data_IF_824282486502
#
_entry.id   IF_824282486502
#
_cell.length_a   1.000
_cell.length_b   1.000
_cell.length_c   1.000
_cell.angle_alpha   90.00
_cell.angle_beta   90.00
_cell.angle_gamma   90.00
#
_symmetry.space_group_name_H-M   'P 1'
#
loop_
_entity.id
_entity.type
_entity.pdbx_description
1 polymer ?
#
# COMPACT_ATOMS: atom_id res chain seq x y z
N UNK A 1 -23.60 8.83 38.84
CA UNK A 1 -23.25 7.73 38.30
C UNK A 1 -22.73 7.58 37.52
N UNK A 2 -20.98 7.84 37.04
CA UNK A 2 -20.43 7.16 35.49
C UNK A 2 -20.28 5.84 36.27
N UNK A 3 -20.55 5.14 34.73
CA UNK A 3 -19.31 4.56 34.77
C UNK A 3 -19.69 3.34 33.22
N UNK A 4 -19.36 3.62 32.08
CA UNK A 4 -17.71 2.72 31.57
C UNK A 4 -18.08 1.57 30.79
N UNK A 5 -18.39 1.97 29.23
CA UNK A 5 -18.26 1.32 28.50
C UNK A 5 -16.91 1.61 27.90
N UNK A 6 -16.33 0.08 27.56
CA UNK A 6 -14.78 0.22 27.55
C UNK A 6 -14.11 -0.11 26.30
N UNK A 7 -13.91 1.45 25.77
CA UNK A 7 -12.93 1.29 24.40
C UNK A 7 -12.64 0.11 23.97
N UNK A 8 -12.43 -0.49 22.91
CA UNK A 8 -11.53 -1.55 22.09
C UNK A 8 -12.23 -1.09 20.26
N UNK A 9 -11.81 0.43 20.06
CA UNK A 9 -11.41 0.85 19.15
C UNK A 9 -9.88 0.73 18.57
N UNK A 10 -9.28 0.04 19.15
CA UNK A 10 -7.79 -0.14 19.04
C UNK A 10 -6.80 -0.24 18.02
N UNK A 11 -7.42 0.16 16.63
CA UNK A 11 -6.40 0.28 15.26
C UNK A 11 -6.46 1.20 14.79
N UNK A 12 -6.18 2.55 14.86
CA UNK A 12 -5.87 4.14 14.35
C UNK A 12 -4.89 4.29 15.26
N UNK A 13 -3.75 4.22 14.81
CA UNK A 13 -3.02 5.33 15.02
C UNK A 13 -1.43 4.48 14.35
N UNK A 14 -1.65 4.47 12.98
CA UNK A 14 -0.17 4.88 12.49
C UNK A 14 -0.61 6.13 12.47
N UNK A 15 0.69 6.66 13.39
CA UNK A 15 1.16 7.71 13.06
C UNK A 15 1.13 8.62 11.91
N UNK A 16 0.48 9.30 11.27
CA UNK A 16 0.45 10.25 10.23
C UNK A 16 1.41 11.16 10.30
N UNK A 17 2.82 10.77 10.02
CA UNK A 17 3.79 11.88 10.33
C UNK A 17 3.16 12.82 9.66
N UNK A 18 2.98 14.22 10.56
CA UNK A 18 2.61 15.60 10.36
C UNK A 18 3.63 16.06 9.52
N UNK A 19 3.86 15.97 8.30
CA UNK A 19 4.44 17.10 7.72
C UNK A 19 4.28 18.38 7.38
N UNK A 20 4.14 18.77 8.49
CA UNK A 20 4.20 19.96 8.64
C UNK A 20 3.56 20.68 7.58
N UNK A 21 2.64 21.87 7.38
CA UNK A 21 2.30 22.51 6.45
C UNK A 21 3.23 24.06 6.94
N UNK A 22 4.25 23.57 6.80
CA UNK A 22 5.11 24.66 6.22
C UNK A 22 4.88 24.05 4.38
N UNK A 23 4.04 25.35 4.67
CA UNK A 23 3.70 26.11 3.09
C UNK A 23 5.13 26.96 3.26
N UNK A 24 6.59 26.47 2.59
CA UNK A 24 7.62 26.78 2.06
C UNK A 24 6.76 26.53 0.24
N UNK A 25 5.76 27.15 0.46
CA UNK A 25 5.11 27.65 -1.36
C UNK A 25 6.77 27.78 -2.07
N UNK A 26 7.55 26.67 -2.69
CA UNK A 26 8.04 26.91 -3.97
C UNK A 26 7.16 27.22 -4.45
N UNK A 27 6.89 28.70 -4.83
CA UNK A 27 6.88 29.53 -5.70
C UNK A 27 7.62 29.23 -6.55
N UNK A 28 6.91 28.91 -7.84
CA UNK A 28 7.32 28.84 -8.83
C UNK A 28 8.43 30.02 -8.85
N UNK A 29 9.78 29.72 -8.95
CA UNK A 29 10.24 31.00 -8.47
C UNK A 29 10.11 32.27 -9.77
N UNK A 30 9.83 33.22 -9.20
CA UNK A 30 8.89 34.08 -9.90
C UNK A 30 10.14 35.24 -10.72
N UNK A 31 11.04 34.64 -11.30
CA UNK A 31 12.02 35.12 -12.18
C UNK A 31 12.20 35.12 -14.28
N UNK A 32 11.23 33.69 -13.92
CA UNK A 32 11.65 33.40 -15.94
C UNK A 32 10.21 34.11 -16.46
N UNK A 33 9.10 34.83 -15.81
CA UNK A 33 8.74 35.21 -16.77
C UNK A 33 8.90 36.71 -17.09
N UNK A 34 10.11 37.01 -17.00
CA UNK A 34 9.93 38.72 -17.18
C UNK A 34 11.37 38.61 -18.50
N UNK A 35 12.05 37.14 -18.37
CA UNK A 35 13.01 36.87 -19.40
C UNK A 35 12.67 36.92 -20.32
N UNK A 36 11.60 35.75 -20.55
CA UNK A 36 10.81 35.63 -22.05
C UNK A 36 10.23 36.53 -22.60
N UNK A 37 9.62 37.33 -21.97
CA UNK A 37 8.69 38.85 -22.43
C UNK A 37 9.90 39.64 -23.36
N UNK A 38 11.39 40.03 -22.60
CA UNK A 38 12.30 40.95 -22.58
C UNK A 38 12.62 40.35 -23.61
N UNK A 39 13.23 39.14 -23.69
CA UNK A 39 13.68 38.35 -25.47
C UNK A 39 12.66 38.68 -26.62
N UNK A 40 11.44 38.59 -26.50
CA UNK A 40 10.43 38.61 -27.42
C UNK A 40 10.39 40.00 -27.83
N UNK A 41 10.21 40.86 -26.88
CA UNK A 41 10.18 42.46 -27.22
C UNK A 41 11.30 43.01 -27.58
N UNK A 42 12.52 42.47 -27.55
CA UNK A 42 13.95 43.51 -27.95
C UNK A 42 13.95 43.40 -29.35
N UNK A 43 13.01 43.11 -30.49
CA UNK A 43 13.72 42.47 -31.92
C UNK A 43 12.19 43.64 -32.41
N UNK A 44 11.63 44.70 -31.74
CA UNK A 44 10.83 45.58 -33.11
C UNK A 44 11.59 46.60 -33.40
N UNK A 45 12.20 46.75 -34.58
CA UNK A 45 12.12 47.77 -35.46
C UNK A 45 12.91 49.01 -35.29
N UNK A 46 14.04 48.80 -36.30
CA UNK A 46 15.21 49.85 -36.52
C UNK A 46 16.09 48.96 -38.19
N UNK A 47 15.73 49.71 -39.18
CA UNK A 47 16.49 49.45 -40.40
C UNK A 47 17.40 50.22 -40.20
N UNK A 48 18.53 49.26 -40.36
CA UNK A 48 19.96 50.00 -39.95
C UNK A 48 20.73 49.17 -40.70
N UNK A 49 21.47 48.56 -41.67
CA UNK A 49 21.91 48.27 -42.80
C UNK A 49 23.61 47.17 -41.80
N UNK A 50 23.12 45.94 -41.53
CA UNK A 50 24.03 45.40 -40.31
C UNK A 50 25.35 45.65 -40.33
N UNK A 51 25.87 45.95 -39.58
CA UNK A 51 27.35 46.18 -39.68
C UNK A 51 28.09 44.55 -39.16
N UNK A 52 29.05 43.74 -39.97
CA UNK A 52 30.25 42.79 -39.26
C UNK A 52 29.92 42.45 -37.90
N UNK A 53 30.19 43.42 -37.03
CA UNK A 53 29.96 43.84 -35.72
C UNK A 53 28.65 43.15 -34.59
N UNK A 54 27.56 43.33 -35.53
CA UNK A 54 26.64 42.62 -35.61
C UNK A 54 26.05 41.68 -35.56
N UNK A 55 26.23 40.82 -36.48
CA UNK A 55 26.83 39.67 -36.88
C UNK A 55 26.75 38.66 -35.61
N UNK A 56 28.31 39.04 -35.10
CA UNK A 56 29.17 38.86 -34.66
C UNK A 56 28.25 38.58 -33.28
N UNK A 57 27.57 39.69 -33.04
CA UNK A 57 27.04 39.67 -31.49
C UNK A 57 25.89 38.97 -31.46
N UNK A 58 24.77 39.07 -32.55
CA UNK A 58 24.07 37.66 -32.97
C UNK A 58 24.78 36.54 -32.74
N UNK A 59 25.43 35.98 -33.27
CA UNK A 59 26.40 34.70 -33.07
C UNK A 59 26.68 34.43 -31.65
N UNK A 60 27.13 35.53 -30.69
CA UNK A 60 27.49 34.94 -29.60
C UNK A 60 26.36 34.55 -28.76
N UNK A 61 25.30 35.71 -28.59
CA UNK A 61 23.84 35.47 -28.39
C UNK A 61 22.82 34.14 -28.48
N UNK A 62 23.26 33.66 -30.06
CA UNK A 62 22.72 31.89 -30.22
C UNK A 62 23.29 31.23 -29.76
N UNK A 63 24.99 31.55 -29.89
CA UNK A 63 25.59 30.29 -28.91
C UNK A 63 25.22 30.08 -27.46
N UNK A 64 25.46 30.93 -26.67
CA UNK A 64 24.99 31.74 -25.86
C UNK A 64 23.58 31.05 -25.46
N UNK A 65 22.68 31.40 -26.01
CA UNK A 65 21.09 30.39 -25.64
C UNK A 65 20.86 28.74 -26.19
N UNK A 66 21.91 28.54 -27.23
CA UNK A 66 22.53 27.00 -26.92
C UNK A 66 22.86 26.12 -26.04
N UNK A 67 23.68 26.88 -25.52
CA UNK A 67 24.59 26.32 -24.08
C UNK A 67 23.30 26.33 -23.16
N UNK A 68 22.82 27.54 -23.01
CA UNK A 68 21.38 27.22 -21.70
C UNK A 68 20.54 26.63 -21.67
N UNK A 69 20.10 26.13 -23.52
CA UNK A 69 18.78 25.92 -23.73
C UNK A 69 19.62 24.16 -23.18
N UNK A 70 20.76 23.70 -23.68
CA UNK A 70 21.46 22.18 -23.49
C UNK A 70 21.51 22.03 -21.95
N UNK A 71 22.14 22.79 -21.26
CA UNK A 71 22.07 22.87 -19.68
C UNK A 71 20.32 22.58 -18.71
N UNK A 72 19.43 23.42 -19.50
CA UNK A 72 18.08 23.00 -19.41
C UNK A 72 17.89 21.29 -19.52
N UNK A 73 18.37 20.67 -20.81
CA UNK A 73 17.81 20.02 -21.17
C UNK A 73 18.63 19.11 -19.87
N UNK A 74 19.78 18.74 -19.74
CA UNK A 74 20.55 18.13 -18.88
C UNK A 74 19.68 18.05 -17.52
N UNK A 75 19.34 19.48 -17.27
CA UNK A 75 19.03 19.35 -15.61
C UNK A 75 17.46 18.67 -15.91
N UNK A 76 16.69 19.16 -16.94
CA UNK A 76 15.20 17.87 -16.85
C UNK A 76 15.39 16.16 -17.14
N UNK A 77 16.48 16.20 -18.07
CA UNK A 77 16.90 14.78 -18.00
C UNK A 77 16.87 14.38 -17.17
N UNK A 78 18.11 14.93 -16.12
CA UNK A 78 18.55 14.19 -14.43
C UNK A 78 17.26 14.12 -13.54
N UNK A 79 16.46 15.08 -13.57
CA UNK A 79 15.36 14.92 -13.10
C UNK A 79 13.79 13.76 -13.60
N UNK A 80 13.95 13.67 -14.46
CA UNK A 80 13.41 12.29 -15.50
C UNK A 80 14.22 11.35 -14.77
N UNK A 81 15.16 11.01 -14.68
CA UNK A 81 15.75 9.79 -14.31
C UNK A 81 15.41 9.58 -12.76
N UNK A 82 15.46 10.63 -11.66
CA UNK A 82 15.13 10.61 -10.81
C UNK A 82 13.58 10.16 -10.52
N UNK A 83 12.84 11.10 -11.11
CA UNK A 83 11.51 10.41 -11.13
C UNK A 83 10.89 9.13 -11.49
N UNK A 84 11.65 8.55 -12.28
CA UNK A 84 11.64 7.50 -12.70
C UNK A 84 12.06 6.12 -12.16
N UNK A 85 13.42 6.73 -10.94
CA UNK A 85 13.54 5.52 -9.84
C UNK A 85 13.22 5.78 -8.86
N UNK A 86 12.77 7.04 -7.97
CA UNK A 86 11.85 6.70 -7.28
C UNK A 86 10.02 6.23 -7.59
N UNK A 87 9.79 6.55 -8.95
CA UNK A 87 8.61 5.82 -8.72
C UNK A 87 8.63 4.19 -9.06
N UNK A 88 10.14 3.66 -9.14
CA UNK A 88 9.99 1.96 -9.83
C UNK A 88 10.39 1.87 -7.72
N UNK A 89 11.15 2.27 -7.10
CA UNK A 89 10.93 2.13 -5.62
C UNK A 89 9.46 1.87 -4.63
N UNK A 90 8.65 3.43 -5.16
CA UNK A 90 7.29 3.02 -4.95
C UNK A 90 6.31 2.15 -4.94
N UNK A 91 6.93 1.57 -6.43
CA UNK A 91 5.82 1.19 -6.91
C UNK A 91 6.30 -0.73 -5.82
N UNK A 92 7.97 -0.66 -6.13
CA UNK A 92 8.23 -2.23 -5.18
C UNK A 92 7.63 -2.11 -3.62
N UNK A 93 7.82 -0.86 -2.65
CA UNK A 93 7.65 -0.65 -1.61
C UNK A 93 6.07 -1.37 -1.39
N UNK A 94 5.08 -0.51 -2.47
CA UNK A 94 4.17 -1.39 -2.12
C UNK A 94 3.68 -2.60 -2.28
N UNK A 95 4.22 -3.20 -3.61
CA UNK A 95 4.27 -4.76 -3.01
C UNK A 95 4.92 -5.21 -2.47
N UNK A 96 5.50 -4.95 -1.56
CA UNK A 96 6.27 -4.99 -0.49
C UNK A 96 5.15 -5.63 0.36
N UNK A 97 4.51 -4.05 1.29
CA UNK A 97 3.80 -4.05 2.20
C UNK A 97 2.03 -4.76 1.66
N UNK A 98 2.12 -4.93 0.25
CA UNK A 98 0.66 -5.70 0.37
C UNK A 98 1.15 -7.10 0.31
N UNK A 99 2.13 -7.65 0.14
CA UNK A 99 2.52 -9.28 0.65
C UNK A 99 3.04 -9.35 2.13
N UNK A 100 2.89 -8.28 2.87
CA UNK A 100 3.38 -8.16 4.34
C UNK A 100 2.04 -8.05 4.81
N UNK A 101 1.10 -7.47 4.32
CA UNK A 101 -0.75 -7.28 4.58
C UNK A 101 -1.16 -8.50 4.94
N UNK A 102 -1.00 -9.52 3.59
CA UNK A 102 -1.45 -10.93 3.56
C UNK A 102 -1.47 -11.79 4.17
N UNK A 103 0.31 -11.45 4.58
CA UNK A 103 1.12 -12.26 5.72
C UNK A 103 0.33 -12.25 7.20
N UNK A 104 0.06 -10.69 7.72
CA UNK A 104 -0.39 -10.38 8.71
C UNK A 104 -1.93 -10.71 8.88
N UNK A 105 -2.77 -10.67 7.75
CA UNK A 105 -4.10 -11.03 7.56
C UNK A 105 -4.36 -12.70 7.63
N UNK A 106 -3.19 -13.06 7.34
CA UNK A 106 -3.40 -14.81 7.20
C UNK A 106 -3.12 -15.65 8.59
N UNK A 107 -1.72 -14.70 9.83
CA UNK A 107 -1.40 -14.74 10.82
C UNK A 107 -2.54 -14.37 11.71
N UNK A 108 -3.08 -13.05 11.41
CA UNK A 108 -4.31 -12.89 12.33
C UNK A 108 -5.86 -13.48 12.10
N UNK A 109 -5.97 -14.49 11.20
CA UNK A 109 -6.92 -15.22 10.82
C UNK A 109 -6.61 -16.82 11.62
N UNK A 110 -5.27 -17.00 11.76
CA UNK A 110 -4.90 -17.91 12.21
C UNK A 110 -5.19 -17.89 13.96
N UNK A 111 -4.89 -16.60 14.18
CA UNK A 111 -4.95 -16.82 15.38
C UNK A 111 -6.28 -16.55 15.78
N UNK A 112 -7.50 -15.84 15.05
CA UNK A 112 -8.60 -16.24 15.21
C UNK A 112 -9.23 -17.74 15.26
N UNK A 113 -9.01 -18.14 14.26
CA UNK A 113 -8.81 -19.11 13.68
C UNK A 113 -8.54 -20.28 15.54
N UNK A 114 -7.20 -20.11 16.04
CA UNK A 114 -6.95 -20.99 17.19
C UNK A 114 -8.09 -21.28 18.15
N UNK A 115 -8.53 -19.36 18.43
CA UNK A 115 -9.92 -19.46 19.44
C UNK A 115 -11.01 -19.94 19.38
N UNK A 116 -11.11 -19.82 18.11
CA UNK A 116 -12.54 -20.55 17.33
C UNK A 116 -12.32 -22.28 17.54
N UNK A 117 -11.13 -22.63 17.07
CA UNK A 117 -10.61 -23.96 17.56
C UNK A 117 -11.02 -24.72 19.35
N UNK A 118 -9.98 -23.74 19.54
CA UNK A 118 -10.32 -23.79 21.38
C UNK A 118 -12.12 -23.53 22.00
N UNK A 119 -12.73 -22.49 21.68
CA UNK A 119 -14.12 -22.51 21.35
C UNK A 119 -14.93 -23.61 21.53
N UNK A 120 -14.73 -24.40 20.07
CA UNK A 120 -15.19 -25.42 19.22
C UNK A 120 -15.01 -26.92 20.46
N UNK A 121 -13.71 -27.20 21.11
CA UNK A 121 -12.96 -28.44 21.67
C UNK A 121 -13.88 -28.42 22.92
N UNK A 122 -14.01 -26.60 23.42
CA UNK A 122 -14.20 -26.82 25.20
C UNK A 122 -15.96 -26.93 25.55
N UNK A 123 -16.74 -26.47 24.04
CA UNK A 123 -18.35 -26.10 24.75
C UNK A 123 -18.84 -27.53 24.40
N UNK A 124 -19.18 -28.13 25.03
CA UNK A 124 -20.08 -29.05 25.06
C UNK A 124 -21.98 -28.73 24.66
N UNK A 125 -21.86 -27.96 24.46
CA UNK A 125 -23.40 -27.72 23.80
C UNK A 125 -23.50 -27.96 22.24
N UNK A 126 -23.91 -28.14 21.55
CA UNK A 126 -24.64 -29.05 20.02
C UNK A 126 -25.18 -26.75 19.67
N UNK A 127 -25.24 -26.77 20.17
CA UNK A 127 -26.01 -24.86 19.57
C UNK A 127 -25.09 -24.29 18.95
N UNK A 128 -23.51 -23.87 20.27
CA UNK A 128 -22.61 -23.37 20.33
C UNK A 128 -21.72 -23.90 19.40
N UNK A 129 -21.65 -25.39 19.39
CA UNK A 129 -20.75 -25.83 17.83
C UNK A 129 -21.22 -25.86 16.35
N UNK A 130 -22.61 -25.73 16.69
CA UNK A 130 -23.28 -25.64 15.31
C UNK A 130 -22.68 -24.38 14.81
N UNK A 131 -23.17 -23.49 16.13
CA UNK A 131 -23.01 -21.38 15.50
C UNK A 131 -21.27 -21.37 14.94
N UNK A 132 -20.37 -22.14 15.40
CA UNK A 132 -19.36 -21.55 14.78
C UNK A 132 -18.72 -22.65 13.81
N UNK A 133 -19.57 -23.92 13.08
CA UNK A 133 -19.19 -24.26 11.63
C UNK A 133 -19.37 -23.09 10.48
N UNK A 134 -20.17 -22.57 10.44
CA UNK A 134 -20.37 -21.04 9.46
C UNK A 134 -18.65 -20.60 9.10
N UNK A 135 -18.25 -20.57 10.51
CA UNK A 135 -17.36 -19.45 10.98
C UNK A 135 -16.02 -20.03 10.74
N UNK A 136 -15.68 -21.33 10.87
CA UNK A 136 -14.87 -22.71 10.62
C UNK A 136 -14.64 -22.45 9.07
N UNK A 137 -15.87 -22.61 8.22
CA UNK A 137 -15.97 -23.10 6.65
C UNK A 137 -15.59 -21.24 6.34
N UNK A 138 -16.00 -20.30 6.54
CA UNK A 138 -15.65 -18.72 5.78
C UNK A 138 -13.59 -19.26 6.23
N UNK A 139 -12.98 -19.43 7.71
CA UNK A 139 -11.45 -19.12 7.81
C UNK A 139 -10.71 -20.11 7.01
N UNK A 140 -11.47 -21.28 7.06
CA UNK A 140 -10.80 -22.68 6.67
C UNK A 140 -10.97 -22.71 4.94
N UNK A 141 -12.33 -22.17 4.34
CA UNK A 141 -12.39 -22.18 2.97
C UNK A 141 -13.03 -23.62 2.50
N UNK A 142 -13.55 -24.21 3.76
CA UNK A 142 -14.11 -25.54 3.54
C UNK A 142 -15.05 -25.56 2.12
N UNK A 143 -14.73 -27.26 1.20
CA UNK A 143 -15.60 -27.69 0.62
C UNK A 143 -17.19 -27.88 1.56
N UNK A 144 -18.00 -27.43 0.26
CA UNK A 144 -19.61 -28.57 1.32
C UNK A 144 -19.60 -29.67 1.61
N UNK A 145 -18.62 -30.56 0.96
CA UNK A 145 -18.56 -31.82 1.63
C UNK A 145 -17.92 -31.87 3.27
N UNK A 146 -17.56 -31.00 3.22
CA UNK A 146 -16.91 -30.89 4.65
C UNK A 146 -17.55 -30.11 5.35
N UNK A 147 -18.20 -29.24 5.32
CA UNK A 147 -19.06 -28.69 5.80
C UNK A 147 -20.35 -29.63 6.69
N UNK A 148 -20.70 -30.49 5.25
CA UNK A 148 -21.77 -31.33 6.39
C UNK A 148 -20.84 -32.72 6.34
N UNK A 149 -19.90 -32.99 6.74
CA UNK A 149 -18.85 -33.72 8.08
C UNK A 149 -19.17 -32.79 8.95
N UNK A 150 -18.44 -31.44 9.31
CA UNK A 150 -18.72 -30.67 10.38
C UNK A 150 -20.09 -30.59 11.06
N UNK A 151 -21.40 -30.48 10.24
CA UNK A 151 -22.61 -30.63 10.36
C UNK A 151 -23.18 -31.76 11.44
N UNK A 152 -23.02 -32.89 10.49
CA UNK A 152 -23.25 -34.43 11.08
C UNK A 152 -22.77 -34.79 12.05
N UNK A 153 -21.07 -34.12 12.45
CA UNK A 153 -20.51 -34.51 13.63
C UNK A 153 -20.97 -33.93 15.07
N UNK A 154 -21.55 -32.77 14.68
CA UNK A 154 -22.43 -31.79 15.52
C UNK A 154 -23.91 -32.44 16.11
N UNK A 155 -24.28 -33.08 15.27
CA UNK A 155 -25.58 -33.98 15.50
C UNK A 155 -25.51 -35.60 15.76
N UNK A 156 -24.62 -36.06 16.15
CA UNK A 156 -24.19 -37.32 16.70
C UNK A 156 -23.82 -37.68 18.07
N UNK A 157 -23.51 -35.96 18.40
CA UNK A 157 -23.24 -36.25 19.89
C UNK A 157 -23.81 -36.94 21.05
N UNK A 158 -24.80 -36.96 21.28
CA UNK A 158 -26.05 -37.47 22.03
C UNK A 158 -26.02 -38.97 22.40
N UNK A 159 -25.51 -40.02 21.65
CA UNK A 159 -25.58 -41.20 22.01
C UNK A 159 -24.70 -42.05 21.87
N UNK A 160 -23.11 -41.55 22.29
CA UNK A 160 -22.08 -42.49 22.13
C UNK A 160 -20.97 -42.15 22.57
N UNK A 161 -20.64 -42.94 23.59
CA UNK A 161 -19.60 -42.82 24.41
C UNK A 161 -18.31 -41.98 24.04
N UNK A 162 -16.70 -42.31 24.83
CA UNK A 162 -15.96 -41.41 24.65
C UNK A 162 -15.53 -41.60 23.26
N UNK A 163 -15.34 -39.94 22.78
CA UNK A 163 -14.21 -39.89 21.72
C UNK A 163 -13.73 -40.56 20.62
N UNK A 164 -14.54 -40.81 19.76
CA UNK A 164 -14.37 -41.50 18.43
C UNK A 164 -13.14 -40.34 17.13
N UNK A 165 -13.17 -38.71 18.32
CA UNK A 165 -11.77 -38.19 18.08
C UNK A 165 -10.28 -38.33 18.48
N UNK A 166 -10.73 -39.55 19.45
CA UNK A 166 -9.41 -39.82 19.70
C UNK A 166 -8.06 -40.92 19.02
N UNK A 167 -9.22 -41.86 18.51
CA UNK A 167 -8.89 -42.69 17.46
C UNK A 167 -7.86 -41.58 16.39
N UNK A 168 -8.77 -40.94 16.04
CA UNK A 168 -7.96 -40.35 14.64
C UNK A 168 -6.71 -39.46 14.61
N UNK A 169 -6.71 -39.43 15.96
CA UNK A 169 -5.45 -38.68 16.81
C UNK A 169 -4.54 -39.71 17.18
N UNK A 170 -4.97 -40.86 17.61
CA UNK A 170 -3.90 -42.11 17.80
C UNK A 170 -3.14 -42.64 16.77
N UNK A 171 -4.09 -42.21 15.29
CA UNK A 171 -3.55 -42.60 14.05
C UNK A 171 -2.60 -41.91 13.35
N UNK A 172 -2.83 -40.67 13.70
CA UNK A 172 -1.91 -39.57 13.03
C UNK A 172 -0.35 -39.89 14.10
N UNK A 173 -0.30 -39.78 15.36
CA UNK A 173 0.64 -39.88 15.90
C UNK A 173 1.57 -41.50 15.57
N UNK A 174 1.04 -42.36 15.05
CA UNK A 174 2.04 -43.52 15.10
C UNK A 174 2.32 -43.10 13.20
N UNK A 175 2.43 -42.08 12.44
CA UNK A 175 3.06 -41.80 11.59
C UNK A 175 4.20 -41.26 11.35
N UNK A 176 5.53 -41.70 12.59
CA UNK A 176 6.65 -41.67 12.20
C UNK A 176 7.69 -42.72 11.96
#
# INVERSE_FOLDING_TARGET
MNQSIHNCDDLESVETISISEKKTSISPTSMSGNILQEILYSNESQEIRPTNQDFTKHLTVAQNKVENLTQLLEESESNNMLITEQNRVLKEEIRRLERSIERIEMADNLEYLKNIIVKFITLSGEDDRQRLIPVLTTILKLSPDEQNLFQTFTSIDQNNGPNKWSDYLYNWTNDK
#
